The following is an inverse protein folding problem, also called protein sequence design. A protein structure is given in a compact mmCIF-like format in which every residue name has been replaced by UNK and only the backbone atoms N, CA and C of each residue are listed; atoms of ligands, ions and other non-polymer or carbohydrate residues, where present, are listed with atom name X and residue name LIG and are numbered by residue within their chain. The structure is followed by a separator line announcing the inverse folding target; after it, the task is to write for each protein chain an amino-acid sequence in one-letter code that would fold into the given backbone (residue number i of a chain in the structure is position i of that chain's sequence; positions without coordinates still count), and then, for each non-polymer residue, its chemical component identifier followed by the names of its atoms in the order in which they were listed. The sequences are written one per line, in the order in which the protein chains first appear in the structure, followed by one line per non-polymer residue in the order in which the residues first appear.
data_IF_339058511356
#
_entry.id   IF_339058511356
#
_cell.length_a   1.000
_cell.length_b   1.000
_cell.length_c   1.000
_cell.angle_alpha   90.00
_cell.angle_beta   90.00
_cell.angle_gamma   90.00
#
_symmetry.space_group_name_H-M   'P 1'
#
loop_
_entity.id
_entity.type
_entity.pdbx_description
1 polymer ?
#
# COMPACT_ATOMS: atom_id res chain seq x y z
N UNK A 1 -20.67 -6.93 -7.53
CA UNK A 1 -21.89 -5.66 -8.44
C UNK A 1 -20.75 -4.42 -8.35
N UNK A 2 -21.74 -3.40 -9.42
CA UNK A 2 -20.84 -2.13 -9.38
C UNK A 2 -22.04 -1.25 -8.60
N UNK A 3 -21.82 -0.35 -7.86
CA UNK A 3 -20.55 0.13 -8.02
C UNK A 3 -19.56 -0.15 -6.45
N UNK A 4 -19.92 -1.36 -5.97
CA UNK A 4 -19.15 -1.63 -4.90
C UNK A 4 -17.70 -2.44 -4.95
N UNK A 5 -17.79 -3.02 -6.31
CA UNK A 5 -16.68 -3.39 -6.92
C UNK A 5 -15.58 -2.12 -7.17
N UNK A 6 -16.03 -1.37 -7.97
CA UNK A 6 -15.01 -0.21 -8.09
C UNK A 6 -14.77 0.71 -6.82
N UNK A 7 -15.46 0.23 -5.49
CA UNK A 7 -14.93 0.67 -4.33
C UNK A 7 -13.38 -0.07 -3.68
N UNK A 8 -13.90 -0.91 -3.77
CA UNK A 8 -13.08 -2.21 -3.34
C UNK A 8 -11.12 -2.34 -4.10
N UNK A 9 -11.99 -1.93 -5.27
CA UNK A 9 -10.54 -1.34 -6.63
C UNK A 9 -9.77 -0.52 -5.44
N UNK A 10 -10.66 0.45 -5.44
CA UNK A 10 -9.96 1.94 -5.04
C UNK A 10 -9.53 1.92 -3.23
N UNK A 11 -9.84 0.81 -2.76
CA UNK A 11 -9.09 0.58 -1.09
C UNK A 11 -8.08 0.10 -1.50
N UNK A 12 -8.38 -1.36 -2.53
CA UNK A 12 -6.87 -1.58 -2.54
C UNK A 12 -5.85 -1.11 -2.99
N UNK A 13 -6.26 -0.25 -4.23
CA UNK A 13 -4.96 0.93 -4.63
C UNK A 13 -4.59 1.71 -3.35
N UNK A 14 -5.64 2.17 -2.42
CA UNK A 14 -4.79 2.90 -1.23
C UNK A 14 -4.08 1.55 -0.73
N UNK A 15 -4.03 0.91 -0.31
CA UNK A 15 -3.12 -0.24 0.37
C UNK A 15 -2.01 -0.32 0.00
N UNK A 16 -2.08 -0.20 -1.65
CA UNK A 16 -0.64 -0.63 -2.39
C UNK A 16 0.16 0.31 -2.32
N UNK A 17 -0.40 1.98 -2.49
CA UNK A 17 0.41 3.26 -2.52
C UNK A 17 0.91 3.60 -0.74
N UNK A 18 -0.30 3.28 0.06
CA UNK A 18 0.28 3.31 1.91
C UNK A 18 1.45 2.59 1.73
N UNK A 19 1.48 1.12 1.63
CA UNK A 19 2.91 -0.13 1.74
C UNK A 19 3.55 0.78 1.08
N UNK A 20 3.83 1.11 -0.52
CA UNK A 20 4.78 1.44 -0.81
C UNK A 20 5.57 2.80 -0.57
N UNK A 21 4.61 3.47 0.35
CA UNK A 21 4.96 4.62 0.80
C UNK A 21 6.12 4.06 2.30
N UNK A 22 5.56 3.29 3.12
CA UNK A 22 6.13 2.72 4.33
C UNK A 22 7.49 1.73 3.68
N UNK A 23 7.39 1.49 3.05
CA UNK A 23 8.81 0.60 2.72
C UNK A 23 9.57 1.51 2.16
N UNK A 24 9.34 2.27 0.65
CA UNK A 24 10.35 3.63 0.38
C UNK A 24 10.54 4.35 1.08
N UNK A 25 10.25 4.51 2.75
CA UNK A 25 10.86 4.97 4.23
C UNK A 25 12.20 4.06 4.82
N UNK A 26 11.37 3.13 5.03
CA UNK A 26 12.11 2.16 5.30
C UNK A 26 13.65 1.90 4.69
N UNK A 27 13.45 1.82 3.39
CA UNK A 27 14.58 1.57 2.60
C UNK A 27 15.86 2.60 2.35
N UNK A 28 15.05 3.84 2.17
CA UNK A 28 15.89 4.91 2.28
C UNK A 28 16.49 5.16 4.01
N UNK A 29 16.08 4.87 4.38
CA UNK A 29 17.20 4.72 5.98
C UNK A 29 18.68 3.71 6.51
N UNK A 30 18.25 2.50 4.96
CA UNK A 30 19.73 0.92 5.29
C UNK A 30 20.03 1.15 3.88
N UNK A 31 19.72 2.06 2.86
CA UNK A 31 20.35 1.82 1.78
C UNK A 31 21.45 2.34 1.47
N UNK A 32 22.78 1.75 1.48
CA UNK A 32 24.14 2.94 0.97
C UNK A 32 24.32 3.66 0.04
N UNK A 33 23.72 3.58 -1.10
CA UNK A 33 23.28 4.45 -2.34
C UNK A 33 22.47 6.00 -2.06
N UNK A 34 23.44 7.00 -1.75
CA UNK A 34 22.98 8.58 -1.06
C UNK A 34 21.87 8.72 -2.50
N UNK A 35 21.91 8.26 -3.85
CA UNK A 35 21.21 9.12 -4.54
C UNK A 35 20.01 8.36 -5.03
N UNK A 36 19.99 6.90 -4.54
CA UNK A 36 19.46 5.81 -4.88
C UNK A 36 18.01 5.95 -3.31
N UNK A 37 18.74 6.31 -2.00
CA UNK A 37 18.04 6.71 -1.05
C UNK A 37 17.34 8.28 -1.00
N UNK A 38 18.03 9.12 -1.41
CA UNK A 38 17.13 10.42 -2.02
C UNK A 38 16.24 10.15 -2.67
N UNK A 39 16.23 9.34 -3.75
CA UNK A 39 15.13 9.05 -4.89
C UNK A 39 14.20 8.41 -4.31
N UNK A 40 14.40 7.34 -3.12
CA UNK A 40 12.92 6.83 -2.34
C UNK A 40 12.36 8.32 -1.72
N UNK A 41 12.88 8.77 -1.11
CA UNK A 41 12.10 10.06 -0.13
C UNK A 41 11.75 10.86 -0.42
N UNK A 42 11.84 11.10 -2.21
CA UNK A 42 11.24 12.03 -2.84
C UNK A 42 9.67 11.39 -3.59
N UNK A 43 9.85 10.30 -3.58
CA UNK A 43 8.84 9.43 -4.13
C UNK A 43 7.58 8.96 -2.96
N UNK A 44 8.07 9.32 -1.68
CA UNK A 44 7.50 9.54 -0.61
C UNK A 44 6.37 10.69 -0.58
N UNK A 45 6.37 11.47 -0.88
CA UNK A 45 5.42 12.86 -1.25
C UNK A 45 4.42 12.52 -2.77
N UNK A 46 4.62 11.50 -2.99
CA UNK A 46 3.59 11.19 -4.80
C UNK A 46 2.58 10.08 -3.96
N UNK A 47 3.57 9.22 -3.29
CA UNK A 47 2.37 7.79 -2.46
C UNK A 47 1.99 8.28 -1.53
N UNK A 48 2.12 9.31 -0.99
CA UNK A 48 0.85 9.71 0.12
C UNK A 48 0.04 10.35 -0.01
N UNK A 49 0.09 11.03 -1.38
CA UNK A 49 -1.03 11.88 -2.14
C UNK A 49 -2.28 11.02 -2.60
N UNK A 50 -1.89 9.80 -3.30
CA UNK A 50 -2.58 8.93 -3.55
C UNK A 50 -3.05 7.94 -3.27
N UNK A 51 -2.73 7.63 -1.58
CA UNK A 51 -3.45 6.52 -1.10
C UNK A 51 -4.54 7.87 -0.73
N UNK A 52 -4.70 9.05 -0.04
CA UNK A 52 -5.42 9.66 0.54
C UNK A 52 -6.64 9.84 -0.86
N UNK A 53 -6.36 9.99 -1.75
CA UNK A 53 -6.96 10.28 -3.11
C UNK A 53 -7.59 8.72 -3.41
N UNK A 54 -7.48 7.92 -3.16
CA UNK A 54 -7.64 6.70 -3.70
C UNK A 54 -9.03 6.41 -2.47
N UNK A 55 -8.96 6.38 -1.20
CA UNK A 55 -10.15 6.56 -0.32
C UNK A 55 -10.69 7.12 -0.53
N UNK A 56 -11.26 8.74 -0.53
CA UNK A 56 -11.75 9.61 -0.80
C UNK A 56 -12.37 9.57 -2.08
N UNK A 57 -11.65 9.00 -3.46
CA UNK A 57 -12.58 8.70 -4.43
C UNK A 57 -13.38 7.57 -4.30
N UNK A 58 -12.95 6.52 -3.25
CA UNK A 58 -13.83 5.31 -2.86
C UNK A 58 -14.81 5.73 -2.08
N UNK A 59 -14.88 6.88 -1.36
CA UNK A 59 -16.08 6.99 -0.15
C UNK A 59 -16.73 8.09 -1.10
N UNK A 60 -16.41 8.51 -2.41
CA UNK A 60 -17.30 9.67 -3.14
C UNK A 60 -18.60 8.47 -3.94
N UNK A 61 -18.33 7.26 -4.10
CA UNK A 61 -18.66 6.30 -4.80
C UNK A 61 -19.95 5.99 -4.10
N UNK A 62 -19.98 5.80 -2.57
CA UNK A 62 -20.35 5.06 -1.61
C UNK A 62 -21.34 6.28 -1.28
N UNK A 63 -22.78 5.85 -0.79
CA UNK A 63 -23.23 6.70 0.09
C UNK A 63 -22.95 6.47 1.95
N UNK A 64 -22.59 4.98 1.91
CA UNK A 64 -22.21 4.17 3.17
C UNK A 64 -21.13 4.71 3.60
N UNK A 65 -20.43 4.37 4.77
CA UNK A 65 -19.19 4.55 4.71
C UNK A 65 -18.64 3.16 4.38
N UNK A 66 -17.05 3.94 3.99
CA UNK A 66 -16.23 2.24 3.59
C UNK A 66 -15.41 1.64 4.87
N UNK A 67 -15.44 2.01 6.02
CA UNK A 67 -14.51 2.01 7.11
C UNK A 67 -14.91 0.21 7.32
N UNK A 68 -15.84 -0.59 7.22
CA UNK A 68 -15.48 -1.42 7.67
C UNK A 68 -14.60 -2.62 5.96
N UNK A 69 -15.06 -1.51 5.06
CA UNK A 69 -14.11 -2.53 3.77
C UNK A 69 -12.71 -2.15 4.36
N UNK A 70 -12.37 -1.35 4.71
CA UNK A 70 -10.83 -0.62 4.93
C UNK A 70 -10.76 -1.31 6.02
N UNK A 71 -10.96 -2.01 6.83
CA UNK A 71 -10.71 -2.61 7.65
C UNK A 71 -10.55 -4.08 7.50
N UNK A 72 -11.38 -4.67 6.35
CA UNK A 72 -11.29 -5.77 5.76
C UNK A 72 -9.44 -6.32 4.90
N UNK A 73 -9.83 -5.08 4.33
CA UNK A 73 -8.51 -5.00 3.36
C UNK A 73 -7.34 -4.90 4.05
N UNK A 74 -7.41 -4.12 5.58
CA UNK A 74 -6.59 -4.24 6.40
C UNK A 74 -5.43 -5.29 7.24
N UNK A 75 -6.82 -5.94 7.45
CA UNK A 75 -6.06 -7.60 7.79
C UNK A 75 -5.76 -8.47 6.44
N UNK A 76 -6.22 -8.47 4.89
CA UNK A 76 -5.53 -9.39 4.24
C UNK A 76 -4.36 -8.43 3.84
N UNK A 77 -4.26 -7.38 3.74
CA UNK A 77 -2.67 -6.70 3.33
C UNK A 77 -1.90 -7.07 4.62
N UNK A 78 -1.66 -6.77 5.84
CA UNK A 78 -0.99 -7.03 6.89
C UNK A 78 -0.89 -8.32 6.58
N UNK A 79 -1.71 -9.88 6.63
CA UNK A 79 -1.39 -11.04 6.14
C UNK A 79 -0.76 -11.14 5.14
N UNK A 80 -0.68 -10.64 3.82
CA UNK A 80 -0.33 -10.76 3.02
C UNK A 80 1.47 -10.79 3.35
N UNK A 81 1.51 -9.15 4.07
CA UNK A 81 3.08 -8.63 4.27
C UNK A 81 4.09 -9.48 4.73
N UNK A 82 3.25 -10.50 5.90
CA UNK A 82 3.68 -11.23 6.95
C UNK A 82 4.02 -12.33 7.07
N UNK A 83 2.76 -13.10 5.73
CA UNK A 83 3.29 -14.61 5.12
C UNK A 83 5.01 -14.97 4.97
N UNK A 84 4.96 -15.96 4.65
CA UNK A 84 6.63 -16.15 4.00
C UNK A 84 6.26 -16.18 2.37
N UNK A 85 7.34 -15.71 1.78
CA UNK A 85 7.42 -15.76 0.19
C UNK A 85 8.36 -16.15 -0.47
N UNK A 86 8.58 -17.15 -1.67
CA UNK A 86 9.62 -17.53 -2.30
C UNK A 86 10.34 -16.41 -2.74
N UNK A 87 9.50 -15.33 -3.42
CA UNK A 87 10.12 -14.85 -4.09
C UNK A 87 10.14 -13.36 -3.65
N UNK A 88 11.43 -12.70 -3.78
CA UNK A 88 11.60 -11.09 -3.21
C UNK A 88 11.06 -10.06 -4.50
N UNK A 89 10.31 -9.32 -3.74
CA UNK A 89 8.94 -8.04 -4.51
C UNK A 89 9.31 -6.85 -3.87
N UNK A 90 9.02 -5.60 -4.22
CA UNK A 90 8.88 -4.64 -3.51
C UNK A 90 7.42 -4.65 -2.83
N UNK A 91 7.03 -5.83 -3.05
CA UNK A 91 5.51 -5.86 -2.00
C UNK A 91 5.52 -7.46 -1.57
N UNK A 92 6.81 -8.37 -1.76
CA UNK A 92 6.59 -9.24 -1.24
C UNK A 92 6.55 -9.56 0.53
N UNK A 93 6.23 -10.80 0.69
CA UNK A 93 6.15 -10.98 2.08
C UNK A 93 7.34 -11.39 2.86
N UNK A 94 7.49 -11.81 3.66
CA UNK A 94 8.78 -12.28 4.40
C UNK A 94 9.48 -13.30 3.81
N UNK A 95 10.63 -13.03 3.56
CA UNK A 95 11.61 -13.86 2.42
C UNK A 95 11.43 -15.36 3.29
N UNK A 96 11.18 -16.38 2.70
CA UNK A 96 11.70 -17.94 3.44
C UNK A 96 13.50 -17.69 2.87
N UNK A 97 13.81 -17.80 4.58
CA UNK A 97 15.47 -18.28 4.36
C UNK A 97 15.63 -19.51 2.95
N UNK A 98 16.73 -19.18 2.66
CA UNK A 98 17.39 -20.28 1.51
C UNK A 98 18.16 -21.42 2.46
#
# INVERSE_FOLDING_TARGET
YEPAAMVDVLIIGAFIEARSCERFAALAEVINDERLAKYYRYLLKSESRHFEDYLALAQSLSDDSIDERVAFFKEVEAELISTPDTELRFHSGDPIAL
#
